data_IF_395279180949
#
_entry.id   IF_395279180949
#
_cell.length_a   1.000
_cell.length_b   1.000
_cell.length_c   1.000
_cell.angle_alpha   90.00
_cell.angle_beta   90.00
_cell.angle_gamma   90.00
#
_symmetry.space_group_name_H-M   'P 1'
#
loop_
_entity.id
_entity.type
_entity.pdbx_description
1 polymer ?
#
# COMPACT_ATOMS: atom_id res chain seq x y z
N UNK A 1 -28.16 1.60 23.26
CA UNK A 1 -27.41 2.79 24.17
C UNK A 1 -27.20 3.53 23.11
N UNK A 2 -27.49 4.66 22.83
CA UNK A 2 -26.82 5.34 21.97
C UNK A 2 -25.20 5.44 21.92
N UNK A 3 -24.66 5.06 20.79
CA UNK A 3 -22.96 5.37 21.06
C UNK A 3 -22.59 6.99 21.02
N UNK A 4 -21.80 7.17 22.26
CA UNK A 4 -21.21 8.21 21.82
C UNK A 4 -20.22 8.41 20.98
N UNK A 5 -20.78 9.55 20.13
CA UNK A 5 -20.20 10.87 19.29
C UNK A 5 -18.81 11.45 20.55
N UNK A 6 -17.84 11.06 19.87
CA UNK A 6 -16.26 11.36 20.03
C UNK A 6 -15.79 11.78 19.08
N UNK A 7 -15.00 13.23 18.74
CA UNK A 7 -14.17 13.62 17.86
C UNK A 7 -12.75 13.02 18.33
N UNK A 8 -12.29 12.79 16.81
CA UNK A 8 -11.01 12.04 16.45
C UNK A 8 -9.75 12.91 17.22
N UNK A 9 -8.98 12.41 18.03
CA UNK A 9 -8.40 12.83 19.53
C UNK A 9 -6.68 13.33 18.35
N UNK A 10 -6.72 14.89 17.92
CA UNK A 10 -5.61 15.18 17.39
C UNK A 10 -4.22 14.70 17.79
N UNK A 11 -4.20 14.45 19.21
CA UNK A 11 -3.19 13.56 20.17
C UNK A 11 -2.50 12.02 19.96
N UNK A 12 -4.06 11.59 19.59
CA UNK A 12 -3.89 9.82 19.12
C UNK A 12 -3.37 9.96 17.43
N UNK A 13 -3.25 10.79 16.76
CA UNK A 13 -2.70 10.91 15.72
C UNK A 13 -1.79 9.91 15.28
N UNK A 14 -0.83 10.66 15.70
CA UNK A 14 0.63 9.96 15.75
C UNK A 14 0.84 8.74 15.86
N UNK A 15 -0.05 8.01 16.94
CA UNK A 15 -0.13 7.00 17.20
C UNK A 15 -0.19 5.83 16.26
N UNK A 16 -1.29 6.22 15.06
CA UNK A 16 -1.60 5.42 13.52
C UNK A 16 -0.59 5.78 12.65
N UNK A 17 0.48 6.53 12.43
CA UNK A 17 1.47 7.39 11.56
C UNK A 17 1.63 6.03 10.83
N UNK A 18 2.48 5.04 11.42
CA UNK A 18 3.55 4.18 10.81
C UNK A 18 2.38 3.16 9.93
N UNK A 19 1.17 2.77 10.47
CA UNK A 19 0.42 2.36 10.10
C UNK A 19 -0.03 2.70 8.72
N UNK A 20 -0.77 3.87 8.72
CA UNK A 20 -1.29 4.69 7.65
C UNK A 20 0.16 5.02 6.48
N UNK A 21 1.10 5.44 7.07
CA UNK A 21 2.19 5.83 5.87
C UNK A 21 2.75 4.22 5.11
N UNK A 22 2.38 2.43 5.78
CA UNK A 22 2.93 1.40 5.01
C UNK A 22 1.56 1.52 4.45
N UNK A 23 0.28 1.91 5.06
CA UNK A 23 -0.93 1.55 3.99
C UNK A 23 -0.79 2.17 3.25
N UNK A 24 -0.86 3.82 2.87
CA UNK A 24 0.01 4.82 1.23
C UNK A 24 0.66 4.20 0.82
N UNK A 25 1.93 3.85 0.98
CA UNK A 25 3.08 3.24 0.09
C UNK A 25 2.15 1.93 -0.52
N UNK A 26 1.65 1.46 0.15
CA UNK A 26 1.22 -0.01 0.05
C UNK A 26 -0.65 0.24 -1.48
N UNK A 27 -0.59 1.25 -1.69
CA UNK A 27 -1.65 2.06 -2.10
C UNK A 27 -0.96 3.17 -2.92
N UNK A 28 -0.17 3.69 -3.13
CA UNK A 28 0.78 4.42 -4.30
C UNK A 28 1.43 3.68 -5.00
N UNK A 29 2.34 2.97 -4.46
CA UNK A 29 3.36 1.83 -4.81
C UNK A 29 4.72 2.86 -4.82
N UNK A 30 4.69 4.43 -4.72
CA UNK A 30 6.10 5.30 -4.48
C UNK A 30 5.54 5.89 -2.88
N UNK A 31 7.23 5.70 -2.33
CA UNK A 31 7.34 6.37 -1.31
C UNK A 31 6.61 8.33 -1.16
N UNK A 32 7.46 8.65 -1.90
CA UNK A 32 6.83 10.55 -2.09
C UNK A 32 5.85 10.39 -2.23
N UNK A 33 4.71 9.71 -3.08
CA UNK A 33 3.38 9.67 -3.27
C UNK A 33 2.50 8.91 -1.91
N UNK A 34 3.05 8.53 -0.81
CA UNK A 34 2.86 7.71 0.21
C UNK A 34 3.05 9.30 1.07
N UNK A 35 4.02 9.96 1.13
CA UNK A 35 4.09 10.85 2.20
C UNK A 35 3.33 12.15 2.11
N UNK A 36 2.57 12.44 1.12
CA UNK A 36 2.34 13.41 0.30
C UNK A 36 0.55 12.69 0.56
N UNK A 37 0.04 11.57 0.19
CA UNK A 37 -1.18 11.12 0.56
C UNK A 37 -1.21 10.97 1.98
N UNK A 38 -0.19 10.71 3.13
CA UNK A 38 -0.76 10.30 4.64
C UNK A 38 -0.93 12.17 4.98
N UNK A 39 0.17 13.13 4.42
CA UNK A 39 0.12 14.47 5.21
C UNK A 39 -1.41 15.26 4.75
N UNK A 40 -1.76 15.09 3.11
CA UNK A 40 -3.00 15.70 2.53
C UNK A 40 -4.24 14.72 3.60
N UNK A 41 -4.24 13.85 3.81
CA UNK A 41 -4.97 13.03 4.73
C UNK A 41 -5.37 13.75 6.24
N UNK A 42 -4.20 13.48 6.63
CA UNK A 42 -4.22 14.58 7.86
C UNK A 42 -4.38 15.94 8.14
N UNK A 43 -4.26 16.88 7.05
CA UNK A 43 -4.43 17.99 7.31
C UNK A 43 -6.43 18.00 6.52
N UNK A 44 -6.89 16.87 5.97
CA UNK A 44 -8.06 16.94 5.41
C UNK A 44 -9.06 16.75 6.85
N UNK A 45 -8.53 15.53 7.76
CA UNK A 45 -9.30 15.46 8.83
C UNK A 45 -9.30 16.10 9.86
N UNK A 46 -8.12 17.08 9.93
CA UNK A 46 -7.78 18.31 10.98
C UNK A 46 -8.44 19.37 10.63
N UNK A 47 -9.23 19.84 9.44
CA UNK A 47 -9.58 20.94 8.85
C UNK A 47 -11.24 20.64 9.51
N UNK A 48 -11.48 19.55 9.29
CA UNK A 48 -12.61 19.01 9.24
C UNK A 48 -13.09 17.78 10.14
N UNK A 49 -12.93 17.79 11.76
CA UNK A 49 -12.83 16.87 12.89
C UNK A 49 -14.44 16.43 12.53
N UNK A 50 -14.77 15.47 12.20
CA UNK A 50 -16.31 14.48 12.06
C UNK A 50 -16.12 13.86 13.88
N UNK A 51 -17.24 14.04 13.66
CA UNK A 51 -18.06 13.10 15.41
C UNK A 51 -17.89 11.84 14.66
N UNK A 52 -17.02 10.47 15.35
CA UNK A 52 -16.88 9.19 15.41
C UNK A 52 -17.99 8.67 15.85
N UNK A 53 -18.59 7.46 15.08
CA UNK A 53 -19.55 6.50 16.16
C UNK A 53 -19.13 5.89 16.39
N UNK A 54 -17.80 5.21 16.20
CA UNK A 54 -17.30 3.68 16.84
C UNK A 54 -15.97 4.64 17.25
N UNK A 55 -15.23 3.14 18.17
CA UNK A 55 -13.83 3.83 18.08
C UNK A 55 -12.92 3.49 16.95
N UNK A 56 -13.31 2.93 15.79
CA UNK A 56 -12.35 2.86 15.02
C UNK A 56 -11.84 3.98 14.55
N UNK A 57 -11.03 4.61 14.54
CA UNK A 57 -9.97 5.61 14.37
C UNK A 57 -9.19 5.13 12.80
N UNK A 58 -8.72 4.38 12.98
CA UNK A 58 -7.87 3.93 11.36
C UNK A 58 -8.67 3.45 10.42
N UNK A 59 -10.22 3.08 10.57
CA UNK A 59 -11.50 2.75 9.70
C UNK A 59 -11.82 4.33 9.15
N UNK A 60 -11.82 5.39 9.64
CA UNK A 60 -11.91 5.71 9.11
C UNK A 60 -10.90 6.96 9.02
N UNK A 61 -9.91 6.82 8.99
CA UNK A 61 -8.84 7.49 8.82
C UNK A 61 -8.02 6.84 7.41
N UNK A 62 -8.44 5.55 7.21
CA UNK A 62 -8.71 5.02 5.65
C UNK A 62 -9.35 4.83 4.60
N UNK A 63 -10.48 5.56 5.15
CA UNK A 63 -11.84 5.66 4.27
C UNK A 63 -11.22 6.79 3.90
N UNK A 64 -10.77 8.57 4.72
CA UNK A 64 -10.91 9.53 4.40
C UNK A 64 -9.28 9.73 3.14
N UNK A 65 -7.78 8.48 3.38
CA UNK A 65 -7.11 8.40 2.92
C UNK A 65 -7.49 7.71 1.26
N UNK A 66 -8.21 6.62 1.27
CA UNK A 66 -8.96 6.26 0.34
C UNK A 66 -9.76 7.03 -0.82
N UNK A 67 -10.43 7.83 -0.11
CA UNK A 67 -10.99 9.37 -1.05
C UNK A 67 -10.00 10.07 -1.34
N UNK A 68 -8.79 10.42 -0.91
CA UNK A 68 -7.90 11.53 -1.29
C UNK A 68 -7.00 11.02 -2.12
N UNK A 69 -6.66 9.53 -2.29
CA UNK A 69 -5.83 9.05 -3.29
C UNK A 69 -6.91 9.16 -4.85
N UNK A 70 -8.06 8.36 -4.35
CA UNK A 70 -8.94 8.45 -5.73
C UNK A 70 -9.12 9.44 -6.60
N UNK A 71 -9.24 10.31 -5.47
CA UNK A 71 -9.63 11.91 -6.13
C UNK A 71 -8.91 12.71 -6.65
N UNK A 72 -6.77 12.55 -6.15
CA UNK A 72 -5.64 12.44 -7.07
C UNK A 72 -5.60 11.77 -8.32
N UNK A 73 -6.07 10.72 -8.13
CA UNK A 73 -5.78 9.73 -9.03
C UNK A 73 -6.53 10.63 -10.17
N UNK A 74 -7.43 10.24 -10.37
CA UNK A 74 -8.80 10.88 -11.30
C UNK A 74 -8.41 12.46 -12.11
N UNK A 75 -8.13 13.35 -11.14
CA UNK A 75 -7.74 14.60 -11.25
C UNK A 75 -6.03 14.43 -12.05
N UNK A 76 -5.30 13.33 -11.81
CA UNK A 76 -4.45 13.18 -12.54
C UNK A 76 -4.59 12.53 -13.93
N UNK A 77 -5.43 11.41 -13.90
CA UNK A 77 -6.01 10.84 -15.40
C UNK A 77 -6.61 12.08 -16.32
N UNK A 78 -6.91 13.11 -15.52
CA UNK A 78 -7.82 14.37 -16.68
C UNK A 78 -6.42 15.32 -16.96
N UNK A 79 -5.30 15.19 -16.55
CA UNK A 79 -4.29 16.18 -16.82
C UNK A 79 -3.27 15.18 -17.84
N UNK A 80 -2.43 15.98 -19.20
CA UNK A 80 -1.64 15.25 -19.94
C UNK A 80 -0.62 14.64 -18.92
N UNK A 81 -0.17 13.42 -19.28
CA UNK A 81 0.94 12.67 -18.90
C UNK A 81 2.46 13.36 -18.83
N UNK A 82 2.91 14.62 -17.87
CA UNK A 82 4.58 14.68 -18.29
C UNK A 82 4.71 13.38 -17.32
N UNK A 83 5.66 13.18 -17.96
CA UNK A 83 6.30 11.69 -17.61
C UNK A 83 7.57 11.79 -16.10
N UNK A 84 7.01 11.19 -15.40
CA UNK A 84 7.84 11.42 -14.23
C UNK A 84 9.64 11.32 -14.52
N UNK A 85 10.29 11.84 -14.22
CA UNK A 85 12.18 11.48 -14.14
C UNK A 85 12.11 10.59 -12.92
N UNK A 86 13.26 9.78 -13.22
CA UNK A 86 13.42 8.60 -13.05
C UNK A 86 13.87 9.13 -11.13
N UNK A 87 13.05 9.00 -9.99
CA UNK A 87 14.08 9.12 -8.72
C UNK A 87 15.22 8.72 -8.52
N UNK A 88 16.16 9.25 -8.05
CA UNK A 88 17.45 8.60 -7.34
C UNK A 88 16.76 8.23 -5.86
N UNK A 89 16.96 7.01 -5.81
CA UNK A 89 17.18 6.43 -4.56
C UNK A 89 17.74 6.62 -3.32
N UNK A 90 17.10 8.09 -2.72
CA UNK A 90 17.43 7.80 -1.17
C UNK A 90 16.56 6.96 -0.30
N UNK A 91 17.70 6.42 0.17
CA UNK A 91 17.52 5.15 1.29
C UNK A 91 16.50 5.97 2.18
N UNK A 92 16.19 6.69 2.24
CA UNK A 92 15.36 7.11 3.79
C UNK A 92 15.09 5.50 4.70
N UNK A 93 15.64 5.83 5.61
CA UNK A 93 15.09 4.62 6.72
C UNK A 93 13.92 4.29 6.69
N UNK A 94 13.20 3.16 6.72
CA UNK A 94 12.14 2.89 7.77
C UNK A 94 12.70 2.27 8.59
N UNK A 95 11.69 3.31 9.66
CA UNK A 95 11.97 3.33 10.67
C UNK A 95 11.23 1.79 11.53
N UNK A 96 10.32 0.83 10.79
CA UNK A 96 10.26 -0.82 10.79
C UNK A 96 11.13 -1.33 10.48
N UNK A 97 11.94 -0.97 9.41
CA UNK A 97 13.22 -2.21 8.93
C UNK A 97 14.67 -2.30 9.19
N UNK A 98 14.43 -3.51 10.39
CA UNK A 98 15.87 -3.82 11.42
C UNK A 98 17.27 -3.78 10.21
N UNK A 99 17.26 -3.83 8.88
CA UNK A 99 18.07 -3.63 7.91
C UNK A 99 17.90 -3.42 6.62
N UNK A 100 19.01 -3.37 5.74
CA UNK A 100 18.71 -2.80 4.05
C UNK A 100 18.12 -4.20 3.29
N UNK A 101 18.54 -5.34 4.11
CA UNK A 101 17.46 -6.01 3.00
C UNK A 101 16.59 -6.31 3.46
N UNK A 102 15.78 -6.31 4.84
CA UNK A 102 14.45 -5.90 5.11
C UNK A 102 13.86 -4.58 4.21
N UNK A 103 14.32 -3.64 4.58
CA UNK A 103 13.72 -2.63 3.77
C UNK A 103 13.68 -3.15 1.86
N UNK A 104 14.33 -3.74 1.40
CA UNK A 104 14.79 -3.90 -0.15
C UNK A 104 13.17 -4.81 -0.37
N UNK A 105 13.55 -5.98 0.77
CA UNK A 105 12.41 -6.86 0.83
C UNK A 105 10.39 -6.37 0.92
N UNK A 106 10.53 -5.34 1.66
CA UNK A 106 9.60 -4.79 2.23
C UNK A 106 9.07 -3.57 1.24
N UNK A 107 10.11 -3.03 0.04
CA UNK A 107 10.21 -2.45 -0.99
C UNK A 107 9.12 -2.99 -2.08
N UNK A 108 10.08 -4.85 -2.56
CA UNK A 108 9.16 -5.08 -3.34
C UNK A 108 7.83 -5.75 -3.03
N UNK A 109 7.95 -5.84 -1.80
CA UNK A 109 6.28 -6.61 -1.41
C UNK A 109 5.23 -5.27 -1.58
N UNK A 110 5.48 -3.96 -1.52
CA UNK A 110 4.75 -2.74 -1.48
C UNK A 110 4.39 -2.52 -3.22
N UNK A 111 5.53 -2.92 -3.91
CA UNK A 111 5.56 -2.70 -5.67
C UNK A 111 4.42 -3.68 -5.90
N UNK A 112 4.31 -5.27 -5.75
CA UNK A 112 3.35 -6.14 -5.80
C UNK A 112 2.09 -6.15 -5.31
N UNK A 113 2.05 -5.27 -3.87
CA UNK A 113 0.66 -5.14 -3.92
C UNK A 113 0.06 -3.93 -4.60
N UNK A 114 1.18 -2.78 -5.08
CA UNK A 114 0.59 -1.75 -6.04
C UNK A 114 0.16 -2.08 -7.19
N UNK A 115 0.51 -3.18 -7.20
CA UNK A 115 0.11 -4.25 -9.12
C UNK A 115 -1.26 -4.91 -9.20
N UNK A 116 -1.90 -4.66 -7.62
CA UNK A 116 -3.14 -5.82 -7.40
C UNK A 116 -4.50 -5.02 -7.91
N UNK A 117 -5.38 -5.47 -8.55
CA UNK A 117 -6.77 -4.47 -8.92
C UNK A 117 -7.35 -3.81 -7.37
N UNK A 118 -7.76 -3.06 -7.73
CA UNK A 118 -7.50 -1.39 -6.44
C UNK A 118 -8.82 -2.03 -5.63
N UNK A 119 -9.62 -2.77 -6.28
CA UNK A 119 -10.60 -3.72 -5.17
C UNK A 119 -10.24 -4.46 -4.54
N UNK A 120 -8.84 -5.60 -4.88
CA UNK A 120 -7.93 -6.51 -4.00
C UNK A 120 -7.21 -5.71 -3.24
N UNK A 121 -6.08 -4.67 -3.81
CA UNK A 121 -5.75 -4.07 -2.91
C UNK A 121 -6.01 -3.07 -1.63
N UNK A 122 -7.14 -2.62 -1.84
CA UNK A 122 -8.01 -1.86 -0.35
C UNK A 122 -8.25 -3.24 0.40
N UNK A 123 -8.83 -4.18 0.00
CA UNK A 123 -9.39 -5.04 1.20
C UNK A 123 -7.93 -5.95 1.53
N UNK A 124 -6.57 -5.56 0.89
CA UNK A 124 -5.51 -6.39 1.60
C UNK A 124 -5.09 -5.34 2.24
N UNK A 125 -4.85 -3.72 2.13
CA UNK A 125 -4.49 -2.69 3.05
C UNK A 125 -5.14 -2.33 3.91
N UNK A 126 -6.68 -2.73 4.12
CA UNK A 126 -7.47 -2.63 5.52
C UNK A 126 -6.97 -3.89 6.16
N UNK A 127 -7.34 -5.06 6.17
CA UNK A 127 -7.09 -6.06 6.70
C UNK A 127 -5.26 -6.37 7.46
N UNK A 128 -4.60 -6.50 6.25
CA UNK A 128 -3.46 -6.95 6.02
C UNK A 128 -2.08 -5.89 7.18
N UNK A 129 -2.54 -4.79 6.43
CA UNK A 129 -1.31 -3.94 6.62
C UNK A 129 -1.88 -2.75 7.87
N UNK A 130 -3.17 -2.86 7.69
CA UNK A 130 -4.03 -2.19 9.03
C UNK A 130 -4.38 -2.47 10.21
N UNK A 131 -4.64 -4.04 9.70
CA UNK A 131 -5.27 -4.91 10.82
C UNK A 131 -6.62 -4.63 11.78
N UNK A 132 -7.50 -4.00 10.31
CA UNK A 132 -8.52 -3.81 10.66
C UNK A 132 -9.50 -5.35 10.43
N UNK A 133 -10.48 -5.71 11.02
CA UNK A 133 -11.52 -6.71 11.14
C UNK A 133 -12.16 -6.80 10.11
N UNK A 134 -12.65 -7.64 9.11
CA UNK A 134 -13.54 -7.64 8.16
C UNK A 134 -14.85 -6.54 8.37
N UNK A 135 -15.47 -6.45 9.41
CA UNK A 135 -16.22 -5.47 9.85
C UNK A 135 -15.73 -3.99 9.80
N UNK A 136 -14.61 -3.81 10.33
CA UNK A 136 -14.41 -2.29 9.81
C UNK A 136 -13.89 -2.26 8.61
N UNK A 137 -13.05 -2.96 8.29
CA UNK A 137 -12.59 -2.64 6.40
C UNK A 137 -14.01 -2.63 5.83
N UNK A 138 -14.68 -3.13 5.89
CA UNK A 138 -15.89 -3.71 5.40
C UNK A 138 -16.86 -2.06 5.38
N UNK A 139 -16.66 -1.87 6.40
CA UNK A 139 -17.27 -0.01 6.67
C UNK A 139 -16.45 0.65 6.44
N UNK A 140 -15.34 0.68 6.36
CA UNK A 140 -14.39 1.70 5.92
C UNK A 140 -14.23 1.94 4.36
N UNK A 141 -14.50 0.72 3.55
CA UNK A 141 -15.01 0.82 2.19
C UNK A 141 -15.90 0.82 1.35
N UNK A 142 -16.74 0.64 2.42
CA UNK A 142 -18.33 0.89 2.31
C UNK A 142 -19.10 -0.16 1.24
N UNK A 143 -18.43 -1.44 1.43
CA UNK A 143 -19.36 -2.71 0.88
C UNK A 143 -19.47 -3.54 1.80
N UNK A 144 -19.80 -4.87 1.31
CA UNK A 144 -20.40 -6.12 2.81
C UNK A 144 -19.17 -6.86 2.82
N UNK A 145 -19.16 -7.63 4.34
CA UNK A 145 -17.62 -7.84 4.56
C UNK A 145 -17.71 -9.24 3.66
N UNK A 146 -18.83 -10.14 3.27
CA UNK A 146 -18.71 -10.94 1.97
C UNK A 146 -17.42 -10.64 1.27
N UNK A 147 -17.80 -9.37 0.39
CA UNK A 147 -17.24 -8.71 -0.41
C UNK A 147 -15.81 -8.95 -0.54
N UNK A 148 -14.77 -8.49 1.42
CA UNK A 148 -13.86 -8.25 1.65
C UNK A 148 -13.22 -9.67 1.62
N UNK A 149 -14.10 -10.27 2.48
CA UNK A 149 -13.55 -11.93 2.64
C UNK A 149 -13.44 -12.24 0.88
N UNK A 150 -14.19 -12.20 0.22
CA UNK A 150 -13.80 -12.36 -1.40
C UNK A 150 -12.46 -11.64 -1.96
N UNK A 151 -12.32 -10.30 -1.69
CA UNK A 151 -11.44 -10.23 -2.54
C UNK A 151 -9.95 -9.83 -1.67
N UNK A 152 -9.85 -9.89 -0.16
CA UNK A 152 -9.20 -10.38 0.17
C UNK A 152 -8.38 -12.08 -0.42
N UNK A 153 -9.16 -12.53 -0.34
CA UNK A 153 -8.82 -14.09 -0.85
C UNK A 153 -7.91 -14.35 -2.13
N UNK A 154 -9.09 -13.46 -2.73
CA UNK A 154 -8.28 -13.30 -4.45
C UNK A 154 -6.79 -12.69 -4.35
N UNK A 155 -6.91 -11.30 -3.19
CA UNK A 155 -5.80 -10.39 -3.08
C UNK A 155 -4.27 -11.44 -3.24
N UNK A 156 -4.44 -12.52 -1.82
CA UNK A 156 -3.60 -13.01 -1.46
C UNK A 156 -2.95 -14.16 -2.17
N UNK A 157 -4.14 -14.89 -3.20
CA UNK A 157 -3.56 -15.89 -4.02
C UNK A 157 -2.68 -15.06 -5.42
N UNK A 158 -3.21 -14.17 -5.43
CA UNK A 158 -2.31 -13.40 -6.68
C UNK A 158 -0.90 -12.84 -6.02
N UNK A 159 -0.94 -12.14 -4.81
CA UNK A 159 0.14 -11.83 -4.18
C UNK A 159 1.15 -13.55 -3.73
N UNK A 160 0.77 -14.37 -3.23
CA UNK A 160 1.50 -15.67 -3.31
C UNK A 160 2.08 -16.27 -4.40
N UNK A 161 1.14 -16.03 -5.64
CA UNK A 161 1.70 -16.41 -6.85
C UNK A 161 2.79 -15.88 -7.33
N UNK A 162 2.32 -14.29 -7.37
CA UNK A 162 3.78 -13.69 -7.90
C UNK A 162 4.85 -13.46 -6.96
N UNK A 163 5.18 -13.57 -5.72
CA UNK A 163 6.38 -14.17 -4.98
C UNK A 163 6.66 -15.45 -5.50
N UNK A 164 5.65 -16.49 -5.37
CA UNK A 164 6.56 -17.91 -5.68
C UNK A 164 6.96 -17.86 -7.57
N UNK A 165 6.55 -16.68 -8.11
CA UNK A 165 7.49 -16.59 -9.69
C UNK A 165 8.75 -16.13 -9.64
N UNK A 166 8.76 -15.00 -8.42
CA UNK A 166 9.79 -14.28 -8.53
C UNK A 166 10.86 -15.07 -7.90
N UNK A 167 10.69 -16.02 -6.80
CA UNK A 167 11.52 -17.19 -6.00
C UNK A 167 11.71 -17.62 -7.30
N UNK A 168 10.98 -18.61 -8.63
CA UNK A 168 11.74 -19.43 -9.60
C UNK A 168 12.23 -18.72 -10.37
N UNK A 169 12.32 -17.08 -10.57
CA UNK A 169 13.46 -16.50 -11.64
C UNK A 169 14.68 -16.73 -11.08
N UNK A 170 15.54 -16.18 -9.76
CA UNK A 170 15.85 -15.57 -9.00
C UNK A 170 16.86 -17.12 -8.91
N UNK A 171 16.31 -18.30 -8.86
CA UNK A 171 16.76 -19.37 -8.68
C UNK A 171 17.33 -20.35 -10.24
N UNK A 172 17.46 -19.13 -11.39
CA UNK A 172 17.60 -19.44 -12.92
C UNK A 172 19.22 -19.32 -12.29
N UNK A 173 20.05 -20.55 -12.93
CA UNK A 173 21.14 -20.28 -12.50
C UNK A 173 21.77 -19.20 -14.60
N UNK A 174 22.37 -18.23 -14.37
CA UNK A 174 22.65 -17.59 -15.36
C UNK A 174 23.49 -18.32 -16.25
N UNK A 175 22.51 -18.68 -17.37
CA UNK A 175 23.60 -19.30 -18.76
C UNK A 175 24.37 -18.79 -19.42
N UNK A 176 25.28 -18.27 -18.62
CA UNK A 176 26.47 -17.78 -19.37
C UNK A 176 27.27 -18.52 -20.51
N UNK A 177 26.63 -19.34 -21.23
CA UNK A 177 27.45 -20.18 -22.02
C UNK A 177 28.49 -19.78 -22.77
N UNK A 178 29.50 -19.48 -22.59
CA UNK A 178 30.61 -18.70 -23.36
C UNK A 178 30.90 -19.94 -24.15
N UNK A 179 30.52 -20.16 -24.93
CA UNK A 179 31.06 -21.38 -25.96
C UNK A 179 32.33 -20.80 -26.78
N UNK A 180 33.10 -21.78 -26.23
CA UNK A 180 34.74 -21.83 -26.68
C UNK A 180 34.12 -22.15 -28.47
N UNK A 181 34.38 -21.38 -29.27
CA UNK A 181 34.97 -21.88 -30.41
C UNK A 181 36.02 -23.12 -31.07
N UNK A 182 36.45 -24.01 -30.43
CA UNK A 182 37.30 -24.85 -31.02
C UNK A 182 37.81 -25.19 -32.81
N UNK A 183 38.16 -24.22 -33.39
CA UNK A 183 38.66 -24.84 -35.14
C UNK A 183 38.98 -23.44 -35.73
N UNK A 184 40.60 -23.31 -35.02
CA UNK A 184 40.82 -22.51 -36.55
C UNK A 184 42.56 -23.21 -37.24
N UNK A 185 42.40 -24.23 -37.71
CA UNK A 185 44.03 -25.10 -38.05
C UNK A 185 44.15 -24.06 -39.38
N UNK A 186 45.31 -23.91 -39.55
CA UNK A 186 46.20 -23.60 -40.73
C UNK A 186 46.80 -21.80 -40.49
#
# INVERSE_FOLDING_TARGET
MPLAQRKLDPERLGDHFDRLYRAAWALCGSREDAEDLVQETYARVLRKPRLLRSDDDLGYLLRVMRNTYFSAHRAASRRPRTEPLPDQLELIEDHTATGPQQALEAHELYDLIGELPDGFREALVAVDVLGLSYREAANALQVREATITTRLFRARLRLAQALSGQEAEADQPTRGGKRLDPGGRI
#
